data_IF_793746682613
#
_entry.id   IF_793746682613
#
_cell.length_a   1.000
_cell.length_b   1.000
_cell.length_c   1.000
_cell.angle_alpha   90.00
_cell.angle_beta   90.00
_cell.angle_gamma   90.00
#
_symmetry.space_group_name_H-M   'P 1'
#
loop_
_entity.id
_entity.type
_entity.pdbx_description
1 polymer ?
#
# COMPACT_ATOMS: atom_id res chain seq x y z
N UNK A 1 10.82 -25.49 25.51
CA UNK A 1 11.10 -25.28 24.60
C UNK A 1 10.22 -24.00 23.71
N UNK A 2 10.92 -22.85 23.35
CA UNK A 2 10.02 -21.46 22.46
C UNK A 2 9.91 -22.29 21.13
N UNK A 3 8.89 -23.01 20.75
CA UNK A 3 8.33 -23.35 19.12
C UNK A 3 8.95 -21.92 18.41
N UNK A 4 9.74 -21.93 17.46
CA UNK A 4 9.89 -21.24 16.47
C UNK A 4 8.68 -20.84 15.85
N UNK A 5 8.17 -19.27 16.17
CA UNK A 5 7.36 -19.11 15.27
C UNK A 5 7.35 -18.94 13.84
N UNK A 6 6.85 -19.60 12.97
CA UNK A 6 7.30 -20.03 11.64
C UNK A 6 6.03 -18.22 11.12
N UNK A 7 7.40 -17.72 10.77
CA UNK A 7 7.04 -16.57 10.03
C UNK A 7 5.93 -16.70 9.16
N UNK A 8 5.23 -15.76 8.60
CA UNK A 8 3.70 -16.30 7.71
C UNK A 8 4.43 -16.15 6.61
N UNK A 9 4.25 -17.36 6.02
CA UNK A 9 4.53 -17.36 4.32
C UNK A 9 3.72 -16.31 3.59
N UNK A 10 5.07 -15.39 2.93
CA UNK A 10 5.20 -13.95 2.29
C UNK A 10 5.71 -14.53 0.92
N UNK A 11 3.81 -14.72 -0.09
CA UNK A 11 4.10 -15.24 -1.05
C UNK A 11 4.61 -14.04 -1.86
N UNK A 12 5.27 -13.89 -2.65
CA UNK A 12 6.14 -13.07 -3.46
C UNK A 12 5.18 -12.95 -5.35
N UNK A 13 4.68 -11.71 -5.46
CA UNK A 13 4.08 -11.67 -6.51
C UNK A 13 4.76 -11.13 -7.84
N UNK A 14 4.49 -11.24 -9.49
CA UNK A 14 4.85 -10.16 -10.18
C UNK A 14 3.74 -9.80 -11.27
N UNK A 15 3.43 -9.42 -12.16
CA UNK A 15 2.14 -9.36 -13.21
C UNK A 15 1.85 -10.06 -13.24
N UNK A 16 2.28 -11.88 -13.56
CA UNK A 16 1.31 -13.10 -13.47
C UNK A 16 0.28 -13.19 -12.70
N UNK A 17 0.44 -12.52 -11.48
CA UNK A 17 -0.70 -12.66 -10.43
C UNK A 17 -2.01 -11.80 -10.88
N UNK A 18 -1.67 -11.09 -12.33
CA UNK A 18 -2.93 -10.91 -12.62
C UNK A 18 -3.92 -11.82 -13.49
N UNK A 19 -3.39 -13.09 -13.53
CA UNK A 19 -4.56 -14.16 -14.02
C UNK A 19 -4.96 -14.33 -12.48
N UNK A 20 -4.77 -13.73 -11.47
CA UNK A 20 -5.32 -14.72 -10.19
C UNK A 20 -6.24 -13.65 -9.83
N UNK A 21 -6.34 -12.53 -9.88
CA UNK A 21 -7.21 -11.51 -9.28
C UNK A 21 -8.67 -11.82 -8.92
N UNK A 22 -8.92 -12.03 -7.92
CA UNK A 22 -10.71 -12.26 -7.81
C UNK A 22 -11.21 -11.35 -6.26
N UNK A 23 -12.19 -11.00 -6.51
CA UNK A 23 -13.04 -10.28 -5.86
C UNK A 23 -14.26 -11.56 -4.67
N UNK A 24 -13.45 -10.91 -3.27
CA UNK A 24 -14.49 -11.81 -2.84
C UNK A 24 -15.79 -10.88 -1.82
N UNK A 25 -16.76 -11.48 -2.08
CA UNK A 25 -18.01 -11.11 -2.01
C UNK A 25 -18.25 -10.73 -0.65
N UNK A 26 -18.89 -8.94 -0.10
CA UNK A 26 -18.58 -8.65 1.02
C UNK A 26 -19.87 -9.09 1.89
N UNK A 27 -20.85 -9.68 1.53
CA UNK A 27 -22.18 -10.64 1.83
C UNK A 27 -22.04 -11.94 2.78
N UNK A 28 -21.05 -12.37 1.64
CA UNK A 28 -20.08 -13.56 2.17
C UNK A 28 -19.39 -13.56 3.64
N UNK A 29 -18.61 -12.63 3.50
CA UNK A 29 -18.02 -12.10 4.30
C UNK A 29 -17.68 -11.92 5.45
N UNK A 30 -19.38 -10.99 5.63
CA UNK A 30 -20.27 -10.65 6.94
C UNK A 30 -20.82 -12.07 8.05
N UNK A 31 -20.89 -13.36 6.94
CA UNK A 31 -21.98 -13.87 7.44
C UNK A 31 -21.00 -15.37 7.81
N UNK A 32 -19.92 -15.47 7.12
CA UNK A 32 -18.84 -16.57 6.97
C UNK A 32 -17.60 -16.19 8.10
N UNK A 33 -17.17 -16.98 8.67
CA UNK A 33 -15.65 -16.50 9.41
C UNK A 33 -14.96 -17.19 8.60
N UNK A 34 -14.99 -18.32 7.87
CA UNK A 34 -14.09 -19.18 7.25
C UNK A 34 -13.74 -18.19 5.71
N UNK A 35 -14.63 -17.40 5.06
CA UNK A 35 -14.82 -16.94 4.34
C UNK A 35 -13.53 -14.76 4.50
N UNK A 36 -13.72 -14.65 5.61
CA UNK A 36 -13.70 -13.58 6.25
C UNK A 36 -11.44 -14.50 6.46
N UNK A 37 -11.58 -15.35 7.22
CA UNK A 37 -10.77 -15.86 7.40
C UNK A 37 -9.46 -16.03 5.93
N UNK A 38 -10.00 -16.67 5.09
CA UNK A 38 -9.49 -16.74 3.69
C UNK A 38 -8.94 -15.19 3.32
N UNK A 39 -9.72 -14.64 3.47
CA UNK A 39 -9.47 -12.61 2.57
C UNK A 39 -8.09 -12.62 3.48
N UNK A 40 -8.55 -12.41 5.14
CA UNK A 40 -7.17 -12.00 5.84
C UNK A 40 -5.80 -12.63 5.40
N UNK A 41 -6.02 -13.86 5.49
CA UNK A 41 -4.72 -14.46 5.44
C UNK A 41 -3.92 -13.77 3.72
N UNK A 42 -4.97 -13.84 2.97
CA UNK A 42 -4.93 -13.63 1.72
C UNK A 42 -3.87 -12.09 1.43
N UNK A 43 -4.74 -10.99 2.89
CA UNK A 43 -3.60 -9.92 2.51
C UNK A 43 -2.53 -10.37 3.36
N UNK A 44 -2.86 -11.07 4.66
CA UNK A 44 -1.22 -11.50 5.30
C UNK A 44 -0.04 -12.08 4.34
N UNK A 45 -0.35 -12.67 2.99
CA UNK A 45 0.51 -13.45 2.62
C UNK A 45 0.87 -12.74 1.02
N UNK A 46 -0.10 -12.62 0.52
CA UNK A 46 0.21 -11.63 -0.50
C UNK A 46 0.13 -9.79 -0.39
N UNK A 47 -0.40 -9.35 0.39
CA UNK A 47 0.07 -7.59 0.81
C UNK A 47 -1.47 -7.11 0.14
N UNK A 48 -2.31 -7.92 -0.09
CA UNK A 48 -3.39 -7.20 -1.05
C UNK A 48 -4.90 -8.31 -0.64
N UNK A 49 -6.17 -7.53 -0.78
CA UNK A 49 -7.54 -8.59 -1.13
C UNK A 49 -8.41 -7.29 -1.46
N UNK A 50 -9.25 -8.05 -2.22
CA UNK A 50 -10.04 -7.35 -3.27
C UNK A 50 -11.63 -7.96 -2.74
N UNK A 51 -12.50 -6.94 -2.54
CA UNK A 51 -14.11 -6.87 -2.79
C UNK A 51 -14.45 -6.63 -3.80
N UNK A 52 -15.78 -6.86 -3.38
CA UNK A 52 -17.13 -6.74 -3.79
C UNK A 52 -18.39 -6.62 -3.71
N UNK A 53 -19.62 -6.36 -4.10
CA UNK A 53 -20.72 -5.67 -3.36
C UNK A 53 -20.91 -5.40 -2.25
N UNK A 54 -20.02 -4.29 -1.81
CA UNK A 54 -19.98 -3.01 -0.75
C UNK A 54 -20.57 -2.25 -1.37
N UNK A 55 -21.54 -1.67 -0.21
CA UNK A 55 -22.43 -0.83 -0.84
C UNK A 55 -22.03 0.42 -0.79
N UNK A 56 -22.38 1.15 -1.79
CA UNK A 56 -22.09 2.72 -2.18
C UNK A 56 -22.37 3.98 -1.35
N UNK A 57 -22.57 3.29 -0.23
CA UNK A 57 -23.27 4.61 0.52
C UNK A 57 -21.64 5.01 1.15
N UNK A 58 -22.01 6.32 1.85
CA UNK A 58 -20.93 7.22 2.35
C UNK A 58 -20.30 6.11 3.30
N UNK A 59 -18.73 6.32 3.55
CA UNK A 59 -18.14 5.76 5.14
C UNK A 59 -18.70 4.28 4.85
N UNK A 60 -18.77 3.41 4.45
CA UNK A 60 -19.38 1.85 4.58
C UNK A 60 -17.64 1.33 4.45
N UNK A 61 -16.58 2.38 3.77
CA UNK A 61 -15.54 1.47 4.06
C UNK A 61 -14.87 1.46 5.23
N UNK A 62 -15.62 2.41 6.41
CA UNK A 62 -15.42 2.04 7.84
C UNK A 62 -15.33 0.61 8.30
N UNK A 63 -17.04 0.30 7.88
CA UNK A 63 -17.50 -0.84 8.29
C UNK A 63 -16.95 -1.97 7.73
N UNK A 64 -16.71 -2.16 6.98
CA UNK A 64 -15.22 -3.10 6.17
C UNK A 64 -14.17 -3.48 7.27
N UNK A 65 -13.43 -2.16 7.60
CA UNK A 65 -12.17 -1.83 8.64
C UNK A 65 -12.94 -2.76 9.70
N UNK A 66 -13.59 -2.29 10.27
CA UNK A 66 -14.26 -3.17 11.56
C UNK A 66 -15.15 -4.81 11.76
N UNK A 67 -14.64 -5.13 10.45
CA UNK A 67 -14.82 -6.74 10.47
C UNK A 67 -13.29 -7.22 10.76
N UNK A 68 -12.76 -6.39 10.75
CA UNK A 68 -11.21 -6.95 11.06
C UNK A 68 -10.52 -5.92 11.85
N UNK A 69 -10.70 -4.70 12.37
CA UNK A 69 -9.77 -3.92 13.16
C UNK A 69 -10.09 -2.83 13.39
N UNK A 70 -9.77 -1.82 13.76
CA UNK A 70 -9.80 -0.24 14.15
C UNK A 70 -9.27 0.61 12.72
N UNK A 71 -10.18 1.49 12.66
CA UNK A 71 -9.53 2.55 11.72
C UNK A 71 -8.75 3.51 12.44
N UNK A 72 -7.83 3.94 11.42
CA UNK A 72 -6.86 4.64 12.54
C UNK A 72 -7.21 6.22 11.80
N UNK A 73 -7.03 6.81 13.12
CA UNK A 73 -7.50 8.68 12.56
C UNK A 73 -6.30 9.08 12.46
N UNK A 74 -6.15 9.90 11.47
CA UNK A 74 -4.92 10.80 10.96
C UNK A 74 -5.16 12.45 11.07
N UNK A 75 -4.27 13.37 10.43
CA UNK A 75 -4.76 14.60 10.19
C UNK A 75 -5.96 14.79 9.04
N UNK A 76 -6.32 13.86 8.69
CA UNK A 76 -6.74 13.65 7.35
C UNK A 76 -8.39 13.26 8.08
N UNK A 77 -8.24 12.73 9.43
CA UNK A 77 -9.84 12.16 9.62
C UNK A 77 -9.64 10.48 10.15
N UNK A 78 -10.64 10.00 10.23
CA UNK A 78 -10.61 8.41 9.61
C UNK A 78 -10.93 7.89 8.29
N UNK A 79 -11.62 9.13 7.69
CA UNK A 79 -11.84 8.82 6.06
C UNK A 79 -11.52 10.18 5.22
N UNK A 80 -11.14 9.77 4.08
CA UNK A 80 -10.70 10.75 3.36
C UNK A 80 -10.67 10.70 1.91
N UNK A 81 -11.19 11.64 1.24
CA UNK A 81 -12.11 10.99 -0.18
C UNK A 81 -10.76 11.31 -1.62
N UNK A 82 -11.33 10.56 -2.33
CA UNK A 82 -10.44 10.70 -3.68
C UNK A 82 -10.97 10.99 -4.79
N UNK A 83 -10.95 12.35 -5.02
CA UNK A 83 -11.86 12.36 -6.38
C UNK A 83 -11.53 13.79 -6.96
N UNK A 84 -11.20 14.23 -8.07
CA UNK A 84 -11.30 15.30 -9.10
C UNK A 84 -11.46 16.56 -8.87
N UNK A 85 -10.96 17.39 -8.25
CA UNK A 85 -11.60 18.82 -7.66
C UNK A 85 -10.99 19.89 -8.43
N UNK A 86 -11.61 21.13 -8.39
CA UNK A 86 -11.30 21.74 -9.18
C UNK A 86 -9.97 22.68 -9.04
N UNK A 87 -9.61 22.99 -7.62
CA UNK A 87 -8.39 23.16 -7.16
C UNK A 87 -7.76 22.61 -6.20
N UNK A 88 -7.32 21.33 -6.51
CA UNK A 88 -6.74 20.40 -6.37
C UNK A 88 -5.10 20.87 -5.73
N UNK A 89 -5.32 20.54 -3.83
CA UNK A 89 -3.69 20.46 -3.28
C UNK A 89 -3.33 19.15 -3.12
N UNK A 90 -3.49 17.98 -4.22
CA UNK A 90 -2.73 17.25 -4.36
C UNK A 90 -3.46 16.32 -5.41
N UNK A 91 -2.10 15.23 -5.89
CA UNK A 91 -2.83 14.53 -7.28
C UNK A 91 -3.46 13.60 -7.06
N UNK A 92 -3.96 12.92 -6.09
CA UNK A 92 -5.30 12.65 -5.41
C UNK A 92 -6.47 12.83 -6.04
N UNK A 93 -6.26 14.40 -5.94
CA UNK A 93 -7.44 15.24 -6.42
C UNK A 93 -7.67 15.70 -7.79
N UNK A 94 -6.66 15.07 -8.58
CA UNK A 94 -6.49 15.41 -10.41
C UNK A 94 -6.79 13.62 -11.20
N UNK A 95 -6.77 14.38 -12.36
CA UNK A 95 -6.94 13.40 -13.03
C UNK A 95 -5.78 12.84 -13.53
N UNK A 96 -4.50 13.47 -13.21
CA UNK A 96 -3.41 12.60 -13.78
C UNK A 96 -3.20 11.55 -13.02
N UNK A 97 -1.90 10.83 -13.99
CA UNK A 97 -1.87 9.45 -13.33
C UNK A 97 -0.77 9.41 -11.98
N UNK A 98 -0.73 9.06 -11.05
CA UNK A 98 -0.31 8.75 -9.85
C UNK A 98 0.83 7.57 -9.91
N UNK A 99 1.96 7.87 -10.09
CA UNK A 99 2.82 6.66 -10.02
C UNK A 99 2.98 5.93 -8.47
N UNK A 100 3.82 5.17 -9.04
CA UNK A 100 4.27 4.08 -7.77
C UNK A 100 4.31 4.11 -6.54
N UNK A 101 3.69 4.23 -5.33
CA UNK A 101 4.47 5.10 -4.19
C UNK A 101 3.35 4.42 -2.63
N UNK A 102 4.37 4.13 -1.81
CA UNK A 102 3.38 4.18 -0.44
C UNK A 102 3.36 5.10 0.25
N UNK A 103 1.70 5.37 0.90
CA UNK A 103 1.71 6.51 1.79
C UNK A 103 2.11 6.71 2.90
N UNK A 104 2.26 7.87 3.29
CA UNK A 104 2.45 8.43 4.57
C UNK A 104 3.70 8.23 5.14
N UNK A 105 5.24 7.96 4.36
CA UNK A 105 6.42 7.67 4.47
C UNK A 105 6.76 8.73 5.47
N UNK A 106 6.20 10.00 5.86
CA UNK A 106 7.13 10.90 7.23
C UNK A 106 5.94 10.91 8.32
N UNK A 107 5.49 9.09 8.51
CA UNK A 107 4.46 9.21 9.78
C UNK A 107 5.43 7.64 10.51
N UNK A 108 5.39 8.40 11.41
CA UNK A 108 6.11 7.18 12.85
C UNK A 108 5.31 6.48 13.95
N UNK A 109 4.85 5.24 13.60
CA UNK A 109 4.38 4.44 12.68
C UNK A 109 4.07 4.56 11.31
N UNK A 110 4.19 4.37 10.01
CA UNK A 110 3.67 4.45 9.08
C UNK A 110 2.23 3.41 8.95
N UNK A 111 1.00 4.00 8.50
CA UNK A 111 -0.13 2.87 8.55
C UNK A 111 0.23 1.86 7.72
N UNK A 112 -0.14 0.76 8.39
CA UNK A 112 0.18 -0.75 8.06
C UNK A 112 -0.38 -1.12 7.09
N UNK A 113 -2.22 -0.52 6.99
CA UNK A 113 -2.98 -0.98 5.97
C UNK A 113 -3.93 0.17 5.23
N UNK A 114 -3.99 0.22 3.96
CA UNK A 114 -5.03 1.20 3.41
C UNK A 114 -5.80 0.77 2.65
N UNK A 115 -7.30 1.25 2.24
CA UNK A 115 -8.50 1.24 1.96
C UNK A 115 -8.88 1.42 1.54
N UNK A 116 -9.06 1.83 -0.29
CA UNK A 116 -9.93 2.09 -0.96
C UNK A 116 -11.23 1.48 -1.52
N UNK A 117 -12.42 2.13 -1.19
CA UNK A 117 -13.80 2.04 -1.36
C UNK A 117 -14.34 2.68 -2.89
N UNK A 118 -14.63 1.84 -3.80
CA UNK A 118 -15.03 2.85 -5.20
C UNK A 118 -17.08 2.95 -5.28
N UNK A 119 -16.78 4.49 -4.86
CA UNK A 119 -18.01 4.78 -4.31
C UNK A 119 -19.14 4.63 -6.14
N UNK A 120 -18.40 5.41 -7.05
CA UNK A 120 -18.50 6.18 -8.43
C UNK A 120 -17.64 5.90 -8.84
N UNK A 121 -17.67 5.38 -10.11
CA UNK A 121 -16.65 5.24 -11.48
C UNK A 121 -17.49 5.38 -13.18
N UNK A 122 -17.05 6.34 -13.50
CA UNK A 122 -17.88 6.51 -14.68
C UNK A 122 -16.94 6.81 -15.63
N UNK A 123 -15.20 7.07 -14.70
CA UNK A 123 -14.23 7.54 -15.53
C UNK A 123 -14.06 6.33 -16.85
N UNK A 124 -13.45 7.27 -18.02
CA UNK A 124 -12.24 6.02 -18.96
C UNK A 124 -11.37 5.98 -18.68
N UNK A 125 -10.86 5.18 -18.42
CA UNK A 125 -9.28 4.97 -17.76
C UNK A 125 -9.37 5.09 -15.84
N UNK A 126 -8.05 5.45 -15.15
CA UNK A 126 -7.71 6.06 -14.32
C UNK A 126 -7.66 4.14 -13.29
N UNK A 127 -7.39 3.09 -14.16
CA UNK A 127 -6.91 1.67 -13.47
C UNK A 127 -6.00 2.36 -12.26
N UNK A 128 -6.55 1.33 -10.93
CA UNK A 128 -5.90 0.55 -9.90
C UNK A 128 -4.38 -0.09 -10.49
N UNK A 129 -3.50 0.22 -10.05
CA UNK A 129 -1.97 -0.47 -10.16
C UNK A 129 -1.39 -0.53 -8.90
N UNK A 130 -0.83 -2.33 -9.13
CA UNK A 130 -0.39 -2.71 -7.67
C UNK A 130 0.86 -2.78 -8.32
N UNK A 131 2.05 -2.92 -7.52
CA UNK A 131 3.64 -3.76 -7.52
C UNK A 131 3.92 -4.16 -5.93
N UNK A 132 4.50 -5.36 -5.82
CA UNK A 132 4.46 -6.00 -4.62
C UNK A 132 5.87 -5.43 -4.56
N UNK A 133 6.28 -4.50 -3.78
CA UNK A 133 7.71 -3.52 -3.84
C UNK A 133 8.60 -5.26 -2.10
N UNK A 134 8.20 -5.85 -1.98
CA UNK A 134 8.84 -7.02 -1.37
C UNK A 134 9.71 -7.89 -2.42
N UNK A 135 8.76 -8.25 -3.50
CA UNK A 135 9.14 -8.64 -5.17
C UNK A 135 10.58 -8.31 -5.77
N UNK A 136 9.63 -6.90 -5.52
CA UNK A 136 10.98 -5.35 -6.76
C UNK A 136 12.43 -5.44 -5.40
N UNK A 137 12.36 -5.43 -4.05
CA UNK A 137 13.59 -5.30 -3.01
C UNK A 137 14.22 -6.86 -3.23
N UNK A 138 13.74 -7.71 -3.20
CA UNK A 138 14.10 -9.03 -3.20
C UNK A 138 15.12 -9.37 -5.09
N UNK A 139 14.21 -9.09 -5.99
CA UNK A 139 14.88 -9.05 -7.15
C UNK A 139 16.38 -8.07 -7.33
N UNK A 140 16.26 -6.71 -7.05
CA UNK A 140 17.28 -5.56 -6.20
C UNK A 140 18.70 -6.65 -5.71
N UNK A 141 18.39 -7.40 -4.39
CA UNK A 141 18.80 -7.61 -3.86
C UNK A 141 19.90 -8.94 -4.51
N UNK A 142 18.94 -9.81 -5.00
CA UNK A 142 19.67 -10.76 -6.03
C UNK A 142 20.80 -10.48 -7.21
N UNK A 143 20.19 -9.23 -8.29
CA UNK A 143 20.64 -8.84 -9.01
C UNK A 143 22.00 -7.20 -8.77
N UNK A 144 21.72 -6.47 -7.88
CA UNK A 144 22.08 -5.28 -7.49
C UNK A 144 22.29 -5.15 -6.14
N UNK A 145 23.61 -5.79 -5.80
CA UNK A 145 23.67 -6.32 -3.71
C UNK A 145 24.05 -4.93 -2.88
N UNK A 146 24.39 -4.08 -4.10
CA UNK A 146 25.08 -3.19 -3.46
C UNK A 146 24.40 -1.97 -3.76
N UNK A 147 23.43 -1.89 -4.52
CA UNK A 147 22.23 -1.44 -4.69
C UNK A 147 21.40 -1.22 -3.49
N UNK A 148 20.91 -2.85 -3.40
CA UNK A 148 20.76 -2.92 -1.88
C UNK A 148 21.14 -2.81 -0.26
N UNK A 149 22.43 -2.52 -0.64
CA UNK A 149 23.18 -2.28 0.53
C UNK A 149 22.24 -0.87 0.78
N UNK A 150 22.86 0.09 -0.02
CA UNK A 150 22.47 1.24 -0.08
C UNK A 150 21.43 1.70 0.24
N UNK A 151 20.42 1.47 -0.41
CA UNK A 151 18.87 1.40 -0.22
C UNK A 151 17.84 0.67 0.87
N UNK A 152 18.75 -0.31 1.75
CA UNK A 152 18.74 -0.32 2.85
C UNK A 152 19.37 0.01 4.33
N UNK A 153 20.78 0.73 4.00
CA UNK A 153 21.11 1.47 4.91
C UNK A 153 21.37 2.61 5.13
N UNK A 154 21.31 3.64 4.13
CA UNK A 154 21.15 4.93 3.89
C UNK A 154 19.83 5.46 4.47
N UNK A 155 19.50 6.80 5.50
CA UNK A 155 18.58 6.83 5.76
C UNK A 155 18.27 7.76 5.06
N UNK A 156 16.87 8.09 4.53
CA UNK A 156 16.23 9.09 4.10
C UNK A 156 14.54 9.79 4.52
N UNK A 157 15.45 11.73 4.39
CA UNK A 157 14.21 12.16 5.75
C UNK A 157 12.57 12.27 4.76
N UNK A 158 11.96 11.96 5.53
CA UNK A 158 10.69 12.05 4.27
C UNK A 158 9.63 13.17 5.52
N UNK A 159 9.03 14.26 4.38
CA UNK A 159 8.38 14.88 5.49
C UNK A 159 7.06 15.72 4.56
N UNK A 160 6.02 15.92 5.54
CA UNK A 160 4.73 16.76 5.09
C UNK A 160 4.26 18.03 5.94
N UNK A 161 4.07 19.02 5.02
CA UNK A 161 3.88 20.01 5.85
C UNK A 161 2.78 20.66 5.49
N UNK A 162 1.44 20.80 6.16
CA UNK A 162 0.32 21.64 5.90
C UNK A 162 0.19 22.94 6.72
N UNK A 163 0.57 23.67 6.28
CA UNK A 163 0.65 25.25 7.60
C UNK A 163 -0.06 25.53 8.04
N UNK A 164 -0.08 25.59 9.57
CA UNK A 164 -0.77 25.49 10.69
C UNK A 164 -2.12 24.47 10.83
N UNK A 165 -1.56 23.09 10.17
CA UNK A 165 -2.89 22.34 10.51
C UNK A 165 -1.20 20.98 11.18
N UNK A 166 -0.27 20.78 10.19
CA UNK A 166 0.41 19.32 10.53
C UNK A 166 2.27 19.49 10.01
N UNK A 167 2.91 19.14 10.60
CA UNK A 167 4.36 19.20 10.17
C UNK A 167 4.87 17.65 10.70
N UNK A 168 4.64 16.79 9.89
CA UNK A 168 5.16 15.25 9.96
C UNK A 168 6.46 15.19 9.21
N UNK A 169 7.33 14.38 10.07
CA UNK A 169 8.45 14.22 9.56
C UNK A 169 9.05 12.50 10.25
N UNK A 170 10.03 11.80 9.53
CA UNK A 170 10.20 10.61 10.08
C UNK A 170 11.31 10.02 8.83
N UNK A 171 12.51 9.53 9.32
CA UNK A 171 13.76 9.13 8.67
C UNK A 171 13.74 7.75 8.30
N UNK A 172 14.15 6.93 7.67
CA UNK A 172 13.87 5.76 7.41
C UNK A 172 14.73 5.47 6.26
N UNK A 173 15.06 3.82 6.29
CA UNK A 173 15.72 3.41 4.82
C UNK A 173 14.66 3.22 3.23
N UNK A 174 14.82 3.09 2.36
CA UNK A 174 13.86 2.76 1.60
C UNK A 174 13.49 1.36 1.63
N UNK A 175 14.21 0.37 1.89
CA UNK A 175 14.32 -0.64 2.27
C UNK A 175 14.30 -0.96 3.81
N UNK A 176 13.15 -1.52 4.30
CA UNK A 176 13.47 -1.86 5.89
C UNK A 176 13.77 -3.45 6.45
N UNK A 177 14.82 -3.69 6.78
CA UNK A 177 15.12 -4.93 7.27
C UNK A 177 14.87 -5.47 8.41
N UNK A 178 14.57 -6.55 8.85
CA UNK A 178 14.65 -7.20 10.37
C UNK A 178 16.32 -7.69 10.28
N UNK A 179 16.64 -8.01 11.84
CA UNK A 179 18.20 -8.48 11.84
C UNK A 179 18.30 -9.68 11.06
N UNK A 180 17.52 -10.33 10.87
CA UNK A 180 18.02 -11.61 10.07
C UNK A 180 18.18 -11.29 8.34
N UNK A 181 18.04 -9.83 7.89
CA UNK A 181 18.08 -9.72 6.90
C UNK A 181 16.81 -9.44 6.02
N UNK A 182 15.83 -10.10 6.51
CA UNK A 182 14.44 -10.37 6.05
C UNK A 182 13.86 -8.56 4.98
N UNK A 183 13.20 -8.76 4.00
CA UNK A 183 12.22 -7.46 3.72
C UNK A 183 11.27 -7.42 4.71
N UNK A 184 10.89 -6.03 5.44
CA UNK A 184 9.82 -5.56 6.48
C UNK A 184 9.15 -4.99 5.82
N UNK A 185 9.63 -3.51 5.16
CA UNK A 185 8.59 -2.61 4.51
C UNK A 185 9.48 -1.68 3.89
N UNK A 186 9.04 -1.25 2.75
CA UNK A 186 9.41 -0.29 1.59
C UNK A 186 8.70 1.38 2.10
N UNK A 187 9.27 1.85 2.39
CA UNK A 187 8.91 3.63 2.07
C UNK A 187 9.35 4.52 0.33
N UNK A 188 8.57 4.75 -0.74
CA UNK A 188 8.91 5.06 -1.66
C UNK A 188 7.86 6.20 -1.78
N UNK A 189 8.06 7.17 -1.46
CA UNK A 189 6.69 8.58 -1.94
C UNK A 189 7.64 9.13 -2.23
N UNK A 190 8.20 10.13 -4.19
CA UNK A 190 9.25 11.39 -4.58
C UNK A 190 8.31 12.34 -3.66
N UNK A 191 6.99 12.99 -3.58
CA UNK A 191 6.64 13.93 -3.26
C UNK A 191 6.80 14.42 -1.95
N UNK A 192 7.07 13.15 -0.70
CA UNK A 192 7.33 13.46 0.43
C UNK A 192 9.06 12.96 0.71
N UNK A 193 9.46 12.53 -0.10
CA UNK A 193 11.05 12.36 0.07
C UNK A 193 11.97 14.05 -0.56
N UNK A 194 12.50 14.46 1.06
CA UNK A 194 13.58 15.23 0.81
C UNK A 194 14.63 15.28 0.29
N UNK A 195 15.50 16.28 -0.01
CA UNK A 195 16.39 16.24 -0.46
C UNK A 195 17.56 15.50 0.16
N UNK A 196 18.61 14.63 -0.60
CA UNK A 196 19.12 13.24 0.37
C UNK A 196 20.47 14.27 0.43
N UNK A 197 21.13 14.06 1.45
CA UNK A 197 22.44 14.25 2.09
C UNK A 197 23.82 14.01 2.85
N UNK A 198 23.43 12.73 1.73
CA UNK A 198 24.69 11.73 1.79
C UNK A 198 26.53 12.75 1.57
N UNK A 199 27.55 11.32 2.03
CA UNK A 199 28.43 12.46 2.01
C UNK A 199 29.24 12.39 0.24
N UNK A 200 29.51 13.19 -0.55
CA UNK A 200 29.83 13.17 -1.73
C UNK A 200 30.13 11.84 -2.73
N UNK A 201 30.82 10.89 -1.60
CA UNK A 201 31.37 9.57 -2.02
C UNK A 201 29.96 8.59 -2.38
N UNK A 202 29.16 8.76 -1.28
CA UNK A 202 27.67 7.92 -1.63
C UNK A 202 26.57 8.80 -2.53
N UNK A 203 26.52 9.70 -2.64
CA UNK A 203 25.28 10.52 -3.25
C UNK A 203 25.76 10.20 -4.73
N UNK A 204 25.97 9.60 -5.44
CA UNK A 204 26.10 9.46 -7.40
C UNK A 204 25.49 7.91 -7.08
N UNK A 205 26.66 7.21 -6.04
CA UNK A 205 25.81 6.02 -5.91
C UNK A 205 24.54 5.63 -5.67
N UNK A 206 23.75 6.36 -4.73
CA UNK A 206 22.91 5.90 -4.39
C UNK A 206 21.46 7.07 -5.31
N UNK A 207 22.06 7.89 -5.70
CA UNK A 207 20.93 7.94 -6.79
C UNK A 207 20.72 7.30 -7.90
N UNK A 208 21.75 6.18 -8.61
CA UNK A 208 21.57 5.53 -8.91
C UNK A 208 21.08 4.27 -8.41
N UNK A 209 20.81 3.87 -7.76
CA UNK A 209 20.14 2.78 -6.69
C UNK A 209 18.64 3.25 -6.64
N UNK A 210 18.74 4.34 -6.07
CA UNK A 210 16.90 5.13 -6.22
C UNK A 210 16.73 5.11 -7.67
N UNK A 211 16.70 5.36 -8.38
CA UNK A 211 16.80 5.21 -10.05
C UNK A 211 16.21 4.05 -10.28
N UNK A 212 17.55 3.21 -10.16
CA UNK A 212 17.09 1.50 -10.34
C UNK A 212 16.06 1.24 -9.60
N UNK A 213 15.58 1.33 -8.49
CA UNK A 213 14.15 0.96 -7.94
C UNK A 213 13.32 1.61 -8.45
N UNK A 214 12.75 2.74 -8.74
CA UNK A 214 11.63 3.48 -9.48
C UNK A 214 11.51 3.04 -10.64
N UNK A 215 12.90 3.09 -11.32
CA UNK A 215 12.68 2.29 -13.01
C UNK A 215 11.92 0.37 -12.84
N UNK A 216 12.51 -0.44 -11.94
CA UNK A 216 11.96 -1.85 -11.27
C UNK A 216 10.61 -1.84 -11.25
N UNK A 217 9.84 -0.73 -10.21
CA UNK A 217 8.99 -0.37 -9.66
C UNK A 217 7.44 0.13 -10.80
N UNK A 218 8.00 0.42 -12.00
CA UNK A 218 7.77 0.61 -12.72
C UNK A 218 7.43 0.17 -14.14
N UNK A 219 8.54 -1.15 -13.91
CA UNK A 219 8.21 -2.33 -14.98
C UNK A 219 6.60 -2.68 -15.24
N UNK A 220 6.30 -2.88 -16.51
CA UNK A 220 5.02 -3.51 -16.40
C UNK A 220 5.01 -5.06 -16.09
N UNK A 221 6.18 -5.41 -16.27
CA UNK A 221 6.30 -7.23 -15.41
C UNK A 221 6.25 -6.97 -14.04
N UNK A 222 6.45 -6.04 -13.41
CA UNK A 222 5.97 -6.15 -11.73
C UNK A 222 4.28 -6.00 -11.57
N UNK A 223 3.63 -5.00 -12.37
CA UNK A 223 2.72 -4.64 -11.88
C UNK A 223 1.30 -5.56 -12.21
N UNK A 224 0.29 -5.60 -11.80
CA UNK A 224 -0.95 -5.88 -11.75
C UNK A 224 -1.56 -4.89 -11.73
N UNK A 225 -2.77 -4.53 -12.63
CA UNK A 225 -3.54 -3.38 -13.17
C UNK A 225 -5.40 -3.88 -13.69
N UNK A 226 -5.88 -3.03 -12.79
CA UNK A 226 -7.30 -3.23 -12.68
C UNK A 226 -8.40 -2.23 -12.67
N UNK A 227 -9.60 -2.45 -12.93
CA UNK A 227 -10.41 -1.36 -12.85
C UNK A 227 -11.36 -1.89 -11.55
N UNK A 228 -11.46 -0.67 -11.22
CA UNK A 228 -12.03 -0.63 -9.45
C UNK A 228 -14.01 -0.03 -9.75
N UNK A 229 -14.48 -0.58 -10.04
CA UNK A 229 -15.78 -0.12 -10.49
C UNK A 229 -15.98 0.15 -9.02
N UNK A 230 -17.70 1.09 -9.02
CA UNK A 230 -18.50 1.01 -7.97
C UNK A 230 -18.95 -0.31 -6.97
N UNK A 231 -19.27 0.23 -6.01
CA UNK A 231 -19.30 -1.15 -5.09
C UNK A 231 -17.67 -2.09 -4.94
N UNK A 232 -16.87 -1.73 -5.28
CA UNK A 232 -15.22 -2.79 -5.26
C UNK A 232 -14.62 -2.17 -4.19
N UNK A 233 -13.56 -2.60 -3.57
CA UNK A 233 -13.07 -2.18 -2.56
C UNK A 233 -11.70 -2.95 -2.52
N UNK A 234 -10.77 -2.25 -2.11
CA UNK A 234 -9.33 -2.73 -2.00
C UNK A 234 -9.08 -2.80 -0.77
N UNK A 235 -7.79 -3.38 0.03
CA UNK A 235 -7.53 -3.54 1.26
C UNK A 235 -6.03 -3.90 0.80
N UNK A 236 -4.74 -2.63 1.16
CA UNK A 236 -3.38 -3.70 0.84
C UNK A 236 -2.27 -3.19 1.73
N UNK A 237 -1.63 -3.90 2.25
CA UNK A 237 -0.58 -3.76 2.97
C UNK A 237 0.56 -2.01 2.64
N UNK A 238 0.15 -1.48 2.94
CA UNK A 238 0.80 -0.03 2.54
C UNK A 238 2.27 -0.14 2.63
N UNK A 239 3.06 -1.07 3.42
CA UNK A 239 4.59 -1.52 4.03
C UNK A 239 4.89 -2.03 2.89
N UNK A 240 4.37 -3.13 2.28
CA UNK A 240 4.35 -4.03 1.38
C UNK A 240 4.41 -3.52 0.25
N UNK A 241 3.23 -3.51 -0.32
CA UNK A 241 2.53 -3.18 -1.98
C UNK A 241 2.45 -1.71 -2.29
N UNK A 242 3.51 -1.20 -3.42
CA UNK A 242 2.84 -0.04 -3.51
C UNK A 242 1.74 0.45 -4.75
N UNK A 243 0.95 1.03 -4.69
CA UNK A 243 -0.19 1.68 -5.50
C UNK A 243 -0.05 2.70 -6.36
N UNK A 244 -0.60 2.58 -7.73
CA UNK A 244 -0.55 4.00 -8.61
C UNK A 244 -1.79 3.90 -9.06
N UNK A 245 -1.97 4.70 -10.12
CA UNK A 245 -3.13 4.97 -10.81
C UNK A 245 -2.79 5.48 -12.48
N UNK A 246 -3.47 5.06 -13.56
CA UNK A 246 -3.67 5.35 -14.62
C UNK A 246 -4.25 6.78 -14.63
N UNK A 247 -3.69 7.61 -15.78
CA UNK A 247 -4.80 8.85 -15.95
C UNK A 247 -5.96 8.55 -16.52
N UNK A 248 -6.66 9.43 -16.43
CA UNK A 248 -8.01 9.39 -16.97
C UNK A 248 -9.05 10.72 -17.64
N UNK A 249 -9.27 10.79 -18.55
CA UNK A 249 -9.16 12.45 -19.27
C UNK A 249 -11.05 12.56 -18.79
N UNK A 250 -12.34 11.81 -18.55
CA UNK A 250 -13.61 12.10 -19.19
C UNK A 250 -13.60 11.20 -17.71
N UNK A 251 -15.24 11.40 -17.52
CA UNK A 251 -16.09 11.05 -16.41
C UNK A 251 -15.52 11.15 -14.82
N UNK A 252 -16.71 11.05 -14.21
CA UNK A 252 -16.67 11.42 -12.34
C UNK A 252 -16.03 10.05 -11.75
N UNK A 253 -15.21 9.88 -11.16
CA UNK A 253 -14.47 9.18 -10.41
C UNK A 253 -14.40 9.45 -8.58
N UNK A 254 -15.04 8.50 -8.11
CA UNK A 254 -15.13 9.43 -6.48
C UNK A 254 -14.60 7.57 -5.36
N UNK A 255 -13.53 7.80 -4.62
CA UNK A 255 -13.20 7.21 -3.78
C UNK A 255 -13.37 7.16 -2.57
N UNK A 256 -13.97 6.53 -1.52
CA UNK A 256 -13.48 6.78 0.02
C UNK A 256 -12.63 5.92 0.59
N UNK A 257 -11.52 6.44 1.57
CA UNK A 257 -10.13 5.63 1.65
C UNK A 257 -10.32 6.20 3.38
N UNK A 258 -9.44 4.78 3.79
CA UNK A 258 -8.82 4.85 5.27
C UNK A 258 -8.03 4.36 5.45
N UNK A 259 -7.38 4.16 6.41
CA UNK A 259 -5.82 3.38 7.24
C UNK A 259 -6.16 2.59 8.58
N UNK A 260 -5.91 1.35 8.64
CA UNK A 260 -5.49 0.60 9.52
C UNK A 260 -4.19 0.08 9.80
N UNK A 261 -4.13 -0.35 11.08
CA UNK A 261 -3.16 -1.19 11.41
C UNK A 261 -3.09 -2.67 11.50
N UNK A 262 -2.15 -3.07 10.89
CA UNK A 262 -1.61 -4.96 10.47
C UNK A 262 -2.14 -6.12 11.81
N UNK A 263 -2.02 -5.32 13.01
CA UNK A 263 -1.90 -5.98 14.70
C UNK A 263 -3.21 -6.24 14.50
N UNK A 264 -4.24 -5.89 14.25
CA UNK A 264 -5.50 -6.03 14.25
C UNK A 264 -5.70 -7.14 13.41
N UNK A 265 -5.60 -7.34 12.40
CA UNK A 265 -6.33 -8.18 11.13
C UNK A 265 -5.30 -9.24 11.15
N UNK A 266 -3.99 -9.79 12.49
CA UNK A 266 -3.18 -10.88 11.85
C UNK A 266 -3.69 -11.15 13.82
N UNK A 267 -4.00 -10.54 14.77
CA UNK A 267 -5.08 -11.08 15.97
C UNK A 267 -6.21 -11.50 15.17
N UNK A 268 -7.30 -11.59 14.74
CA UNK A 268 -7.98 -11.73 14.37
C UNK A 268 -7.92 -12.98 13.54
N UNK A 269 -6.79 -13.53 12.50
CA UNK A 269 -6.60 -14.55 12.04
C UNK A 269 -6.13 -15.44 13.07
N UNK A 270 -5.53 -15.35 13.99
CA UNK A 270 -5.13 -16.02 15.23
C UNK A 270 -5.64 -16.24 16.11
N UNK A 271 -6.90 -15.58 16.60
CA UNK A 271 -8.36 -15.80 17.25
C UNK A 271 -9.36 -16.77 16.01
N UNK A 272 -9.31 -16.73 15.11
CA UNK A 272 -9.96 -17.62 14.04
C UNK A 272 -9.33 -19.06 14.10
N UNK A 273 -8.10 -18.93 14.06
CA UNK A 273 -7.42 -20.26 13.69
C UNK A 273 -7.52 -20.97 15.12
N UNK A 274 -7.72 -20.56 16.48
CA UNK A 274 -7.35 -21.15 17.59
C UNK A 274 -8.75 -21.55 18.16
N UNK A 275 -9.94 -21.03 17.23
CA UNK A 275 -11.30 -21.59 17.63
C UNK A 275 -11.09 -23.13 16.70
N UNK A 276 -10.58 -23.53 15.90
CA UNK A 276 -10.52 -24.60 14.90
C UNK A 276 -10.11 -26.17 15.91
#
# INVERSE_FOLDING_TARGET
>A
SITPQTNPIRTLWDAKQQEKIFFADYQTLKNSKKDLHSLLCQIRDYGYGLLENVPTEPATVLEVVKMFGYVRNTNYGELFEVRAEPDPANLAFTKLGIGMHTDNPYRDPVPGLQILHCLINESDGGESQLVDGFAVAEKIRKKYPEAFSLLSTQLVRFRYLDEGLADLEATSPLIETNPQGEVIALRYNSRSAQTFTFSSEVMADYYDAYRLLGELLHEPEACIEFRLDAGQLIIFDNQRVLHGRSAYEEGFRHLQGCYADKDSLQSLIRVLEAKK
#
